data_IF_389704389990
#
_entry.id   IF_389704389990
#
_cell.length_a   1.000
_cell.length_b   1.000
_cell.length_c   1.000
_cell.angle_alpha   90.00
_cell.angle_beta   90.00
_cell.angle_gamma   90.00
#
_symmetry.space_group_name_H-M   'P 1'
#
loop_
_entity.id
_entity.type
_entity.pdbx_description
1 polymer ?
#
# COMPACT_ATOMS: atom_id res chain seq x y z
N UNK A 1 47.18 -10.62 -11.30
CA UNK A 1 46.76 -10.16 -9.94
C UNK A 1 45.11 -10.39 -9.68
N UNK A 2 44.75 -9.34 -10.80
CA UNK A 2 43.31 -9.35 -11.32
C UNK A 2 42.45 -10.97 -11.14
N UNK A 3 43.40 -12.22 -11.70
CA UNK A 3 43.11 -13.27 -11.58
C UNK A 3 42.71 -13.70 -10.36
N UNK A 4 43.66 -13.82 -9.07
CA UNK A 4 44.27 -14.21 -8.19
C UNK A 4 43.06 -13.74 -7.18
N UNK A 5 42.97 -12.37 -7.32
CA UNK A 5 41.94 -11.70 -6.56
C UNK A 5 40.43 -12.43 -7.10
N UNK A 6 39.94 -12.77 -8.17
CA UNK A 6 38.69 -13.39 -8.08
C UNK A 6 38.64 -14.61 -7.72
N UNK A 7 39.64 -15.22 -7.55
CA UNK A 7 39.58 -16.52 -6.87
C UNK A 7 39.35 -16.78 -5.47
N UNK A 8 40.06 -15.86 -4.94
CA UNK A 8 39.46 -15.53 -3.43
C UNK A 8 38.31 -15.12 -3.28
N UNK A 9 37.62 -14.23 -4.28
CA UNK A 9 36.15 -13.80 -3.73
C UNK A 9 35.33 -14.80 -4.12
N UNK A 10 35.61 -15.77 -4.64
CA UNK A 10 34.48 -16.88 -5.54
C UNK A 10 34.66 -17.80 -3.92
N UNK A 11 35.82 -18.43 -3.68
CA UNK A 11 36.35 -18.73 -2.64
C UNK A 11 35.63 -18.34 -1.25
N UNK A 12 35.34 -16.87 -0.87
CA UNK A 12 35.34 -16.47 0.15
C UNK A 12 33.33 -16.57 0.24
N UNK A 13 32.56 -16.57 -0.42
CA UNK A 13 31.48 -16.89 -0.96
C UNK A 13 30.96 -18.30 -0.66
N UNK A 14 31.91 -19.41 -1.13
CA UNK A 14 31.74 -20.73 -0.84
C UNK A 14 31.24 -20.95 1.01
N UNK A 15 32.12 -20.36 2.14
CA UNK A 15 32.33 -20.34 2.91
C UNK A 15 31.38 -19.73 3.89
N UNK A 16 30.40 -19.00 3.37
CA UNK A 16 29.43 -18.71 4.15
C UNK A 16 28.45 -19.38 4.39
N UNK A 17 27.98 -20.56 3.36
CA UNK A 17 26.71 -21.24 4.00
C UNK A 17 26.79 -22.81 4.37
N UNK A 18 27.57 -22.90 5.67
CA UNK A 18 27.60 -23.78 6.58
C UNK A 18 28.18 -23.70 7.98
N UNK A 19 26.86 -22.59 8.26
CA UNK A 19 27.59 -22.33 9.76
C UNK A 19 26.09 -22.09 10.26
N UNK A 20 25.19 -23.09 10.40
CA UNK A 20 24.16 -22.93 11.36
C UNK A 20 23.61 -24.46 10.96
N UNK A 21 24.03 -25.61 11.24
CA UNK A 21 23.54 -26.61 11.21
C UNK A 21 23.09 -27.39 12.25
N UNK A 22 22.01 -27.17 13.55
CA UNK A 22 22.24 -27.64 15.21
C UNK A 22 21.24 -28.39 15.05
N UNK A 23 20.99 -29.43 15.30
CA UNK A 23 20.14 -30.89 15.34
C UNK A 23 18.95 -30.13 16.55
N UNK A 24 17.11 -30.56 16.06
CA UNK A 24 16.85 -30.94 17.36
C UNK A 24 16.20 -31.01 18.58
N UNK A 25 15.01 -30.64 18.80
CA UNK A 25 13.96 -31.06 19.04
C UNK A 25 12.43 -30.87 19.42
N UNK A 26 11.89 -31.90 18.82
CA UNK A 26 10.33 -32.02 18.72
C UNK A 26 10.16 -31.47 20.10
N UNK A 27 9.43 -30.49 20.35
CA UNK A 27 7.71 -30.04 21.61
C UNK A 27 7.21 -29.88 20.69
N UNK A 28 6.09 -30.37 21.44
CA UNK A 28 4.64 -30.30 20.71
C UNK A 28 4.08 -29.42 22.15
N UNK A 29 4.03 -28.26 21.35
CA UNK A 29 3.59 -26.86 22.21
C UNK A 29 2.14 -27.35 21.41
N UNK A 30 1.57 -27.31 22.49
CA UNK A 30 0.02 -26.81 22.27
C UNK A 30 -0.16 -24.92 21.64
N UNK A 31 -0.46 -24.61 20.89
CA UNK A 31 -0.39 -23.02 20.08
C UNK A 31 -1.66 -22.53 20.86
N UNK A 32 -1.79 -22.18 21.93
CA UNK A 32 -2.53 -21.23 22.03
C UNK A 32 -2.61 -20.10 21.86
N UNK A 33 -3.03 -20.10 20.81
CA UNK A 33 -3.03 -19.03 19.62
C UNK A 33 -3.96 -17.46 20.78
N UNK A 34 -2.82 -17.03 21.35
CA UNK A 34 -2.85 -15.63 21.39
C UNK A 34 -2.96 -14.60 20.98
N UNK A 35 -4.40 -14.10 20.28
CA UNK A 35 -4.19 -12.91 19.28
C UNK A 35 -3.71 -11.85 19.96
N UNK A 36 -2.48 -11.64 19.63
CA UNK A 36 -1.78 -10.52 19.82
C UNK A 36 -2.56 -9.82 19.20
N UNK A 37 -3.05 -8.43 19.77
CA UNK A 37 -3.63 -7.59 19.28
C UNK A 37 -2.24 -6.48 18.82
N UNK A 38 -2.58 -6.13 17.78
CA UNK A 38 -1.63 -5.56 16.88
C UNK A 38 -2.10 -4.06 17.18
N UNK A 39 -1.32 -3.28 18.34
CA UNK A 39 -1.09 -2.26 18.39
C UNK A 39 -1.23 -1.49 17.79
N UNK A 40 -2.41 -0.28 17.23
CA UNK A 40 -1.90 0.56 15.90
C UNK A 40 -1.27 1.55 16.40
N UNK A 41 -0.22 1.01 15.72
CA UNK A 41 0.98 2.79 15.82
C UNK A 41 0.14 3.99 15.96
N UNK A 42 -1.09 4.16 15.24
CA UNK A 42 -1.97 5.21 14.91
C UNK A 42 -3.14 5.64 15.52
N UNK A 43 -3.24 5.22 16.88
CA UNK A 43 -4.27 5.21 17.91
C UNK A 43 -4.48 6.79 18.29
N UNK A 44 -3.56 7.30 18.15
CA UNK A 44 -3.56 8.89 18.85
C UNK A 44 -3.52 10.16 17.85
N UNK A 45 -2.46 9.30 16.52
CA UNK A 45 -2.59 10.41 15.56
C UNK A 45 -2.23 9.81 14.05
N UNK A 46 -2.28 10.50 13.41
CA UNK A 46 -1.80 9.97 12.30
C UNK A 46 -1.75 11.03 11.21
N UNK A 47 -0.51 11.38 10.08
CA UNK A 47 -0.38 11.73 9.04
C UNK A 47 -0.96 11.01 7.93
N UNK A 48 -1.20 11.41 6.63
CA UNK A 48 -1.59 10.93 5.61
C UNK A 48 -1.57 11.83 4.57
N UNK A 49 -1.01 11.32 3.89
CA UNK A 49 -0.42 12.13 2.61
C UNK A 49 -1.86 11.65 1.16
N UNK A 50 -2.23 13.15 0.56
CA UNK A 50 -3.21 13.36 -0.16
C UNK A 50 -3.24 13.25 -1.29
N UNK A 51 -3.41 12.77 -2.62
CA UNK A 51 -3.19 13.43 -3.93
C UNK A 51 -4.93 12.90 -4.57
N UNK A 52 -5.41 14.62 -4.82
CA UNK A 52 -6.83 14.57 -5.32
C UNK A 52 -6.43 14.79 -6.70
N UNK A 53 -7.97 14.16 -7.57
CA UNK A 53 -8.09 14.34 -8.92
C UNK A 53 -7.51 15.72 -9.70
N UNK A 54 -8.35 16.95 -9.16
CA UNK A 54 -8.06 17.64 -9.73
C UNK A 54 -7.79 18.34 -8.39
N UNK A 55 -6.77 19.57 -8.25
CA UNK A 55 -6.21 20.60 -7.31
C UNK A 55 -5.68 21.66 -8.23
N UNK A 56 -5.89 22.10 -9.26
CA UNK A 56 -5.65 23.53 -10.03
C UNK A 56 -5.96 24.56 -9.19
N UNK A 57 -7.02 24.47 -7.62
CA UNK A 57 -7.33 25.64 -7.45
C UNK A 57 -7.25 25.57 -5.74
N UNK A 58 -5.85 24.65 -5.86
CA UNK A 58 -5.03 23.72 -4.46
C UNK A 58 -5.26 25.57 -3.53
N UNK A 59 -5.49 25.24 -2.42
CA UNK A 59 -5.63 26.46 -1.19
C UNK A 59 -4.89 25.29 0.18
N UNK A 60 -4.19 26.00 1.05
CA UNK A 60 -3.52 25.46 2.25
C UNK A 60 -4.82 25.59 2.90
N UNK A 61 -4.99 24.82 4.33
CA UNK A 61 -6.12 24.91 5.27
C UNK A 61 -7.64 25.47 4.89
N UNK A 62 -7.88 24.54 4.34
CA UNK A 62 -9.75 24.32 3.44
C UNK A 62 -10.31 24.12 4.61
N UNK A 63 -11.47 24.34 4.52
CA UNK A 63 -12.51 23.93 5.66
C UNK A 63 -12.70 22.96 5.59
N UNK A 64 -12.68 22.25 4.38
CA UNK A 64 -13.13 20.34 4.05
C UNK A 64 -12.13 19.82 4.68
N UNK A 65 -10.91 20.09 4.29
CA UNK A 65 -9.17 19.45 5.15
C UNK A 65 -9.73 19.52 6.81
N UNK A 66 -9.55 20.72 7.56
CA UNK A 66 -9.40 21.24 8.81
C UNK A 66 -10.95 20.57 9.44
N UNK A 67 -12.09 20.10 8.81
CA UNK A 67 -13.25 19.31 9.48
C UNK A 67 -13.01 18.11 9.44
N UNK A 68 -12.39 17.45 8.69
CA UNK A 68 -12.21 15.98 8.31
C UNK A 68 -10.95 15.58 9.46
N UNK A 69 -10.11 16.38 9.34
CA UNK A 69 -8.55 16.10 10.65
C UNK A 69 -9.04 16.20 11.65
N UNK A 70 -10.25 17.47 11.92
CA UNK A 70 -10.77 17.23 13.45
C UNK A 70 -11.77 16.12 13.53
N UNK A 71 -12.56 15.69 12.69
CA UNK A 71 -13.47 14.73 12.94
C UNK A 71 -12.69 13.34 13.24
N UNK A 72 -11.40 13.23 12.68
CA UNK A 72 -10.97 12.03 12.54
C UNK A 72 -9.32 12.24 13.35
N UNK A 73 -9.67 12.84 14.13
CA UNK A 73 -8.08 12.64 14.82
C UNK A 73 -6.55 12.76 13.74
N UNK A 74 -6.77 13.30 12.50
CA UNK A 74 -5.74 13.00 11.80
C UNK A 74 -5.09 14.63 11.29
N UNK A 75 -3.81 14.41 10.32
CA UNK A 75 -3.35 15.58 9.64
C UNK A 75 -3.04 14.85 8.32
N UNK A 76 -4.32 15.66 7.38
CA UNK A 76 -4.32 15.19 5.63
C UNK A 76 -3.38 16.09 5.07
N UNK A 77 -2.32 15.47 4.44
CA UNK A 77 -1.25 16.22 3.68
C UNK A 77 -1.41 16.52 2.21
N UNK A 78 -2.61 16.91 2.07
CA UNK A 78 -3.42 17.39 0.46
C UNK A 78 -1.77 17.85 -0.43
N UNK A 79 -1.54 16.50 -1.16
CA UNK A 79 -0.38 17.46 -2.10
C UNK A 79 -0.74 18.17 -3.28
N UNK A 80 0.14 19.59 -3.49
CA UNK A 80 -0.28 20.77 -4.78
C UNK A 80 -0.41 20.33 -5.59
N UNK A 81 0.29 18.91 -6.54
CA UNK A 81 -0.03 18.61 -8.00
C UNK A 81 -1.37 17.89 -7.92
N UNK A 82 -2.16 17.89 -9.37
CA UNK A 82 -2.87 17.66 -10.23
C UNK A 82 -2.46 16.29 -10.84
N UNK A 83 -3.61 15.64 -10.42
CA UNK A 83 -3.83 13.89 -10.98
C UNK A 83 -4.08 13.68 -12.13
N UNK A 84 -4.58 14.55 -13.16
CA UNK A 84 -4.90 14.70 -14.17
C UNK A 84 -3.68 15.46 -15.20
N UNK A 85 -2.82 15.85 -14.60
CA UNK A 85 -1.76 16.39 -15.41
C UNK A 85 -0.50 15.60 -14.99
N UNK A 86 -0.43 14.73 -16.36
CA UNK A 86 0.83 13.66 -16.99
C UNK A 86 2.36 14.26 -16.01
N UNK A 87 2.51 15.77 -16.84
CA UNK A 87 4.05 15.93 -16.62
C UNK A 87 3.92 15.94 -14.99
N UNK A 88 3.08 16.38 -14.63
CA UNK A 88 3.20 15.88 -13.20
C UNK A 88 3.24 15.10 -12.51
N UNK A 89 2.31 14.09 -12.97
CA UNK A 89 2.43 12.31 -12.34
C UNK A 89 3.59 11.65 -12.78
N UNK A 90 4.19 12.01 -13.56
CA UNK A 90 5.46 11.20 -14.07
C UNK A 90 6.49 11.41 -13.39
N UNK A 91 6.92 12.19 -12.76
CA UNK A 91 8.29 12.30 -11.76
C UNK A 91 8.07 11.24 -10.64
N UNK A 92 6.54 11.50 -10.09
CA UNK A 92 6.29 11.28 -8.72
C UNK A 92 6.28 9.41 -8.59
N UNK A 93 5.60 9.28 -9.69
CA UNK A 93 5.86 7.78 -10.12
C UNK A 93 7.12 7.04 -10.18
N UNK A 94 8.01 7.76 -10.70
CA UNK A 94 9.51 7.31 -11.59
C UNK A 94 10.01 7.36 -9.90
N UNK A 95 10.10 8.10 -9.28
CA UNK A 95 10.57 8.17 -8.03
C UNK A 95 10.20 7.47 -7.01
N UNK A 96 8.98 6.77 -7.22
CA UNK A 96 8.36 6.00 -5.87
C UNK A 96 8.06 6.57 -5.05
N UNK A 97 7.38 8.09 -5.34
CA UNK A 97 7.45 8.90 -4.25
C UNK A 97 5.00 9.01 -4.26
N UNK A 98 4.77 7.96 -4.05
CA UNK A 98 3.40 7.79 -4.18
C UNK A 98 2.59 8.19 -2.66
N UNK A 99 1.53 8.76 -2.55
CA UNK A 99 0.80 9.49 -1.76
C UNK A 99 0.31 8.01 -1.00
N UNK A 100 0.03 8.00 0.03
CA UNK A 100 -1.05 7.29 1.08
C UNK A 100 -2.27 6.60 0.78
N UNK A 101 -2.98 8.45 0.13
CA UNK A 101 -4.13 7.73 -1.12
C UNK A 101 -4.14 8.85 -1.83
N UNK A 102 -4.46 8.06 -3.29
CA UNK A 102 -4.43 9.24 -5.12
C UNK A 102 -5.90 8.62 -5.48
N UNK A 103 -5.93 10.13 -6.34
CA UNK A 103 -6.89 9.64 -7.60
C UNK A 103 -5.90 10.33 -8.65
N UNK A 104 -5.19 9.32 -9.52
CA UNK A 104 -4.19 10.01 -10.44
C UNK A 104 -4.53 9.61 -11.57
N UNK A 105 -5.76 9.69 -12.57
CA UNK A 105 -5.85 9.13 -14.14
C UNK A 105 -4.89 9.47 -14.53
N UNK A 106 -3.91 10.19 -14.55
CA UNK A 106 -2.77 10.72 -15.39
C UNK A 106 -1.00 10.14 -15.13
N UNK A 107 -1.69 9.20 -14.04
CA UNK A 107 -0.64 8.41 -13.90
C UNK A 107 0.03 7.33 -15.17
N UNK A 108 1.57 7.15 -15.18
CA UNK A 108 2.22 6.58 -16.41
C UNK A 108 1.69 5.31 -16.33
N UNK A 109 1.61 4.07 -15.13
CA UNK A 109 0.95 2.86 -15.19
C UNK A 109 -0.47 3.02 -14.71
N UNK A 110 -1.49 2.04 -15.42
CA UNK A 110 -2.72 1.77 -14.90
C UNK A 110 -2.57 1.00 -13.53
N UNK A 111 -3.25 0.83 -12.75
CA UNK A 111 -3.12 0.29 -11.26
C UNK A 111 -2.64 -0.78 -10.91
N UNK A 112 -2.39 -2.07 -12.26
CA UNK A 112 -2.12 -3.36 -12.30
C UNK A 112 -0.84 -3.34 -12.29
N UNK A 113 -0.35 -2.36 -13.31
CA UNK A 113 1.09 -1.98 -13.40
C UNK A 113 1.91 -1.54 -12.42
N UNK A 114 1.06 -0.62 -11.10
CA UNK A 114 1.62 0.21 -10.27
C UNK A 114 1.86 -1.24 -9.03
N UNK A 115 1.14 -1.84 -8.98
CA UNK A 115 0.85 -2.90 -7.81
C UNK A 115 2.17 -3.79 -8.30
N UNK A 116 2.29 -4.12 -9.58
CA UNK A 116 3.01 -5.51 -10.03
C UNK A 116 4.51 -4.53 -9.46
N UNK A 117 4.95 -3.33 -10.35
CA UNK A 117 6.13 -2.36 -10.00
C UNK A 117 6.34 -2.27 -8.12
N UNK A 118 5.15 -2.76 -7.55
CA UNK A 118 5.29 -2.12 -5.97
C UNK A 118 5.38 -1.16 -5.89
N UNK A 119 4.79 -0.28 -6.36
CA UNK A 119 4.24 1.23 -6.04
C UNK A 119 3.17 1.45 -5.18
N UNK A 120 2.19 0.41 -4.87
CA UNK A 120 0.81 0.27 -3.82
C UNK A 120 0.76 -0.96 -3.56
N UNK A 121 -0.53 -1.21 -2.64
CA UNK A 121 -0.72 -2.51 -2.13
C UNK A 121 -1.72 -3.19 -2.45
N UNK A 122 -2.08 -3.93 -2.11
CA UNK A 122 -3.81 -4.67 -2.26
C UNK A 122 -4.27 -4.31 -1.12
N UNK A 123 -5.49 -4.12 -1.29
CA UNK A 123 -6.43 -4.37 0.27
C UNK A 123 -7.20 -5.86 0.27
N UNK A 124 -7.05 -6.23 1.11
CA UNK A 124 -7.74 -8.02 1.37
C UNK A 124 -9.10 -7.51 1.90
N UNK A 125 -10.28 -7.70 1.45
CA UNK A 125 -11.71 -8.22 1.61
C UNK A 125 -12.50 -7.87 2.77
N UNK A 126 -11.34 -8.46 3.30
CA UNK A 126 -11.77 -8.23 4.93
C UNK A 126 -11.56 -6.96 6.04
N UNK A 127 -10.21 -6.14 5.73
CA UNK A 127 -10.10 -5.03 5.81
C UNK A 127 -11.24 -4.11 4.80
N UNK A 128 -11.70 -4.40 4.02
CA UNK A 128 -13.40 -3.42 3.52
C UNK A 128 -14.35 -3.50 4.51
N UNK A 129 -14.67 -4.99 4.47
CA UNK A 129 -16.15 -5.54 5.27
C UNK A 129 -15.44 -5.03 6.74
N UNK A 130 -14.45 -4.69 7.12
CA UNK A 130 -14.40 -4.70 8.87
C UNK A 130 -14.55 -3.35 9.04
N UNK A 131 -13.96 -2.39 8.17
CA UNK A 131 -13.71 -0.76 8.07
C UNK A 131 -14.45 -0.36 7.01
N UNK A 132 -14.84 -0.84 6.04
CA UNK A 132 -15.58 0.23 4.93
C UNK A 132 -17.32 -1.15 4.85
N UNK A 133 -17.96 -0.83 5.77
CA UNK A 133 -19.07 -1.79 5.71
C UNK A 133 -20.05 -1.64 5.08
N UNK A 134 -20.42 -0.08 4.86
CA UNK A 134 -21.41 0.60 3.54
C UNK A 134 -21.01 0.57 2.22
N UNK A 135 -19.64 0.45 1.73
CA UNK A 135 -19.46 0.12 0.69
C UNK A 135 -19.35 -1.41 0.26
N UNK A 136 -18.82 -1.97 1.19
CA UNK A 136 -19.07 -3.68 1.51
C UNK A 136 -20.66 -4.66 1.11
N UNK A 137 -21.56 -3.30 1.44
CA UNK A 137 -22.67 -4.18 1.26
C UNK A 137 -22.92 -3.54 0.12
N UNK A 138 -22.96 -2.47 -0.61
CA UNK A 138 -22.71 -1.82 -2.10
C UNK A 138 -22.62 -2.66 -3.26
N UNK A 139 -21.29 -3.40 -2.26
CA UNK A 139 -20.49 -4.47 -3.27
C UNK A 139 -21.41 -6.09 -3.36
N UNK A 140 -21.95 -6.21 -2.56
CA UNK A 140 -23.23 -7.35 -2.88
C UNK A 140 -24.92 -6.89 -3.34
N UNK A 141 -24.62 -5.75 -3.00
CA UNK A 141 -26.37 -5.48 -3.88
C UNK A 141 -26.16 -4.85 -5.18
N UNK A 142 -24.41 -4.88 -5.89
CA UNK A 142 -24.10 -4.94 -7.30
C UNK A 142 -23.05 -5.72 -7.70
N UNK A 143 -23.43 -7.20 -7.79
CA UNK A 143 -22.03 -8.52 -7.93
C UNK A 143 -21.11 -7.99 -8.42
N UNK A 144 -21.42 -7.32 -9.72
CA UNK A 144 -19.89 -7.14 -10.47
C UNK A 144 -19.56 -6.01 -9.93
N UNK A 145 -19.70 -5.64 -9.01
CA UNK A 145 -18.74 -4.62 -8.12
C UNK A 145 -17.85 -5.53 -7.71
N UNK A 146 -17.66 -6.67 -7.31
CA UNK A 146 -16.27 -7.21 -6.79
C UNK A 146 -15.29 -7.56 -7.74
N UNK A 147 -15.67 -7.36 -9.55
CA UNK A 147 -14.95 -8.11 -10.14
C UNK A 147 -13.79 -6.39 -10.75
N UNK A 148 -14.41 -5.58 -9.80
CA UNK A 148 -14.14 -3.93 -10.02
C UNK A 148 -12.51 -4.39 -9.46
N UNK A 149 -11.20 -3.42 -9.89
CA UNK A 149 -10.05 -3.87 -9.30
C UNK A 149 -9.29 -5.26 -8.25
N UNK A 150 -10.44 -6.13 -8.81
CA UNK A 150 -10.09 -7.49 -8.56
C UNK A 150 -8.40 -7.80 -8.73
N UNK A 151 -7.56 -7.65 -8.00
CA UNK A 151 -6.18 -8.35 -8.21
C UNK A 151 -6.45 -9.56 -9.09
N UNK A 152 -5.36 -9.68 -10.88
CA UNK A 152 -5.11 -10.50 -11.12
C UNK A 152 -5.13 -11.96 -10.85
N UNK A 153 -5.76 -12.61 -10.72
CA UNK A 153 -5.80 -14.06 -10.82
C UNK A 153 -5.91 -14.22 -8.93
N UNK A 154 -6.37 -13.83 -7.82
CA UNK A 154 -7.06 -13.28 -6.79
C UNK A 154 -8.58 -13.09 -6.40
N UNK A 155 -9.08 -13.27 -5.75
CA UNK A 155 -10.35 -13.67 -5.26
C UNK A 155 -11.01 -12.71 -4.16
N UNK A 156 -9.83 -12.20 -3.46
CA UNK A 156 -9.88 -11.27 -2.32
C UNK A 156 -9.18 -9.79 -1.80
N UNK A 157 -8.07 -10.16 -2.99
CA UNK A 157 -7.20 -8.90 -2.60
C UNK A 157 -7.85 -8.03 -4.05
N UNK A 158 -7.99 -6.45 -3.49
CA UNK A 158 -8.28 -5.72 -4.57
C UNK A 158 -6.79 -4.10 -4.25
N UNK A 159 -7.17 -4.09 -5.73
CA UNK A 159 -6.50 -2.86 -6.33
C UNK A 159 -6.72 -1.51 -5.73
N UNK A 160 -8.06 -1.28 -5.57
CA UNK A 160 -8.45 -0.17 -4.61
C UNK A 160 -9.62 0.05 -4.61
N UNK A 161 -10.29 0.76 -3.96
CA UNK A 161 -12.00 1.08 -3.52
C UNK A 161 -12.53 1.67 -5.05
N UNK A 162 -13.65 1.23 -5.47
CA UNK A 162 -13.96 2.16 -6.76
C UNK A 162 -15.05 3.21 -5.93
N UNK A 163 -14.42 4.26 -6.95
CA UNK A 163 -15.16 5.60 -6.59
C UNK A 163 -16.76 5.48 -6.81
N UNK A 164 -17.29 5.71 -5.70
CA UNK A 164 -19.01 6.05 -5.94
C UNK A 164 -19.28 7.63 -5.77
N UNK A 165 -19.22 8.11 -7.13
CA UNK A 165 -20.03 9.27 -7.81
C UNK A 165 -21.73 9.56 -6.83
#
# INVERSE_FOLDING_TARGET
MKRILCVFLVLAVFFSFVACTKNQSDDTAKTTTTTTVEENPFEEFFEITWLTQNNTDFRENRWDELELEKMFNVDIQVWTQNGVVAAEMAPLFAAGDIPDFYFAPAAPRPPEGQYEEGLTRSIHIDLIKKWLPGYYEMLEAIPVGFLYNLVPGKTDEYLGITHCN
#
